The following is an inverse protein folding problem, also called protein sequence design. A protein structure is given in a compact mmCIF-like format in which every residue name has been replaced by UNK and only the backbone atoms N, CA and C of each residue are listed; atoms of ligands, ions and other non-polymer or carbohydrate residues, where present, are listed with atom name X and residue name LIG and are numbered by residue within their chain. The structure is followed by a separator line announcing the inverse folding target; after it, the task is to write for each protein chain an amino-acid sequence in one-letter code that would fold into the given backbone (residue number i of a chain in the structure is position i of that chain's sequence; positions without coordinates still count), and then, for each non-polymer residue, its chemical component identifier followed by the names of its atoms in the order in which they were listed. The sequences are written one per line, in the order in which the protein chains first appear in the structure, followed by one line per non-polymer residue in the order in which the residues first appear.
data_IF_103289982461
#
_entry.id   IF_103289982461
#
_cell.length_a   1.000
_cell.length_b   1.000
_cell.length_c   1.000
_cell.angle_alpha   90.00
_cell.angle_beta   90.00
_cell.angle_gamma   90.00
#
_symmetry.space_group_name_H-M   'P 1'
#
loop_
_entity.id
_entity.type
_entity.pdbx_description
1 polymer ?
#
# COMPACT_ATOMS: atom_id res chain seq x y z
N UNK A 1 -23.28 24.61 -80.36
CA UNK A 1 -21.26 25.20 -79.83
C UNK A 1 -20.88 24.26 -78.84
N UNK A 2 -20.81 23.16 -78.62
CA UNK A 2 -20.86 21.92 -79.58
C UNK A 2 -19.06 22.33 -79.86
N UNK A 3 -18.32 21.29 -79.04
CA UNK A 3 -17.40 20.49 -79.43
C UNK A 3 -16.56 20.51 -77.94
N UNK A 4 -16.67 18.98 -77.51
CA UNK A 4 -16.62 17.45 -78.01
C UNK A 4 -14.79 17.47 -78.42
N UNK A 5 -13.58 16.61 -78.29
CA UNK A 5 -13.82 15.40 -77.26
C UNK A 5 -12.21 15.48 -77.72
N UNK A 6 -11.38 14.40 -76.59
CA UNK A 6 -11.21 12.68 -76.87
C UNK A 6 -9.94 12.40 -75.75
N UNK A 7 -11.40 10.92 -75.10
CA UNK A 7 -9.94 9.73 -74.89
C UNK A 7 -8.82 9.76 -73.52
N UNK A 8 -8.73 9.05 -72.54
CA UNK A 8 -9.32 7.51 -72.60
C UNK A 8 -9.02 7.29 -71.23
N UNK A 9 -10.15 6.05 -70.90
CA UNK A 9 -9.66 4.48 -70.30
C UNK A 9 -9.16 4.33 -69.22
N UNK A 10 -10.02 4.35 -68.05
CA UNK A 10 -9.53 2.47 -67.14
C UNK A 10 -8.43 3.02 -66.52
N UNK A 11 -8.97 2.75 -64.82
CA UNK A 11 -8.08 2.14 -63.86
C UNK A 11 -7.22 0.82 -64.27
N UNK A 12 -6.46 0.38 -62.95
CA UNK A 12 -6.39 0.05 -61.54
C UNK A 12 -5.08 0.40 -60.80
N UNK A 13 -5.69 0.59 -59.40
CA UNK A 13 -4.78 0.68 -57.78
C UNK A 13 -4.13 -0.74 -58.06
N UNK A 14 -3.00 -1.08 -58.32
CA UNK A 14 -2.15 -2.15 -57.46
C UNK A 14 -1.54 -1.90 -56.16
N UNK A 15 -1.73 -2.53 -55.26
CA UNK A 15 -1.03 -2.09 -53.90
C UNK A 15 0.37 -3.49 -53.57
N UNK A 16 1.64 -3.13 -54.09
CA UNK A 16 3.06 -3.57 -53.30
C UNK A 16 3.83 -2.98 -53.91
N UNK A 17 5.00 -2.55 -52.62
CA UNK A 17 6.31 -2.92 -52.20
C UNK A 17 6.70 -1.45 -52.12
N UNK A 18 7.02 -0.78 -51.24
CA UNK A 18 8.59 -0.56 -50.47
C UNK A 18 8.24 -1.16 -48.86
N UNK A 19 10.20 -1.55 -48.60
CA UNK A 19 9.62 -2.42 -47.57
C UNK A 19 10.64 -1.67 -46.32
N UNK A 20 10.71 -1.88 -44.80
CA UNK A 20 11.32 -1.71 -43.78
C UNK A 20 12.18 -0.52 -43.73
N UNK A 21 11.55 0.03 -42.63
CA UNK A 21 12.68 0.81 -41.78
C UNK A 21 12.00 0.27 -40.42
N UNK A 22 12.43 -0.73 -39.89
CA UNK A 22 12.07 -0.94 -38.55
C UNK A 22 11.92 0.11 -36.83
N UNK A 23 10.46 0.11 -36.97
CA UNK A 23 10.49 0.64 -35.33
C UNK A 23 10.51 -1.25 -34.29
N UNK A 24 11.12 -1.08 -33.54
CA UNK A 24 11.37 -2.54 -33.02
C UNK A 24 10.32 -2.41 -31.96
N UNK A 25 9.01 -2.98 -32.76
CA UNK A 25 7.75 -3.62 -31.78
C UNK A 25 8.44 -4.80 -30.57
N UNK A 26 8.81 -4.10 -29.47
CA UNK A 26 9.23 -5.16 -28.68
C UNK A 26 7.45 -6.37 -28.30
N UNK A 27 7.80 -7.45 -29.12
CA UNK A 27 6.90 -8.37 -28.84
C UNK A 27 5.90 -8.37 -27.39
N UNK A 28 5.37 -7.79 -26.67
CA UNK A 28 4.58 -8.03 -25.51
C UNK A 28 3.52 -9.22 -25.40
N UNK A 29 3.81 -10.00 -24.95
CA UNK A 29 2.95 -11.09 -24.93
C UNK A 29 1.46 -11.28 -25.14
N UNK A 30 0.75 -11.79 -25.83
CA UNK A 30 -0.32 -11.80 -25.97
C UNK A 30 -1.83 -11.76 -24.41
N UNK A 31 -0.56 -12.69 -24.11
CA UNK A 31 -0.99 -13.36 -22.31
C UNK A 31 -0.82 -11.83 -21.49
N UNK A 32 0.13 -11.14 -21.69
CA UNK A 32 0.45 -9.47 -20.54
C UNK A 32 -0.62 -8.76 -20.61
N UNK A 33 -0.72 -8.22 -22.04
CA UNK A 33 -1.61 -7.22 -22.36
C UNK A 33 -3.70 -7.76 -22.14
N UNK A 34 -3.38 -8.93 -22.43
CA UNK A 34 -4.68 -9.88 -21.67
C UNK A 34 -4.62 -9.92 -20.20
N UNK A 35 -3.84 -9.84 -19.71
CA UNK A 35 -3.74 -10.10 -18.34
C UNK A 35 -4.21 -8.31 -17.46
N UNK A 36 -3.45 -7.70 -18.09
CA UNK A 36 -3.20 -6.28 -17.75
C UNK A 36 -4.52 -5.84 -18.02
N UNK A 37 -5.96 -5.64 -18.79
CA UNK A 37 -6.62 -5.26 -19.21
C UNK A 37 -8.08 -6.02 -18.88
N UNK A 38 -7.47 -7.00 -18.16
CA UNK A 38 -8.61 -8.05 -17.17
C UNK A 38 -8.48 -7.54 -15.46
N UNK A 39 -6.77 -6.67 -15.54
CA UNK A 39 -6.87 -6.30 -14.11
C UNK A 39 -7.72 -4.64 -14.14
N UNK A 40 -7.38 -3.66 -14.94
CA UNK A 40 -7.60 -3.06 -15.29
C UNK A 40 -9.45 -2.95 -15.41
N UNK A 41 -9.99 -3.51 -16.07
CA UNK A 41 -11.40 -3.71 -15.90
C UNK A 41 -12.37 -4.18 -14.33
N UNK A 42 -11.27 -4.58 -13.85
CA UNK A 42 -11.50 -5.46 -11.74
C UNK A 42 -11.18 -4.46 -11.38
N UNK A 43 -10.22 -3.83 -11.61
CA UNK A 43 -9.74 -2.36 -10.88
C UNK A 43 -10.66 -1.27 -10.62
N UNK A 44 -11.50 -1.26 -11.84
CA UNK A 44 -12.51 -0.16 -12.12
C UNK A 44 -14.07 -0.41 -11.41
N UNK A 45 -14.36 -1.84 -10.76
CA UNK A 45 -15.25 -2.26 -10.24
C UNK A 45 -15.25 -1.91 -8.52
N UNK A 46 -14.10 -1.72 -7.97
CA UNK A 46 -13.87 -1.44 -6.92
C UNK A 46 -14.78 -0.17 -6.44
N UNK A 47 -15.72 -0.04 -5.43
CA UNK A 47 -16.34 1.05 -5.21
C UNK A 47 -15.12 1.99 -4.24
N UNK A 48 -15.12 3.40 -3.48
CA UNK A 48 -14.01 3.83 -3.12
C UNK A 48 -14.09 3.69 -1.65
N UNK A 49 -15.49 3.13 -1.37
CA UNK A 49 -15.59 2.80 0.36
C UNK A 49 -14.91 1.89 0.56
N UNK A 50 -14.72 0.61 0.08
CA UNK A 50 -13.68 -0.65 0.20
C UNK A 50 -12.77 -0.75 0.37
N UNK A 51 -11.92 0.32 -0.47
CA UNK A 51 -10.60 0.78 -0.52
C UNK A 51 -10.33 1.56 0.48
N UNK A 52 -10.86 2.61 1.18
CA UNK A 52 -10.70 3.85 1.95
C UNK A 52 -10.96 2.36 3.45
N UNK A 53 -11.94 1.86 3.58
CA UNK A 53 -11.95 1.06 4.71
C UNK A 53 -10.44 -0.06 5.10
N UNK A 54 -10.43 -0.83 3.48
CA UNK A 54 -9.03 -1.27 3.40
C UNK A 54 -7.85 -0.35 4.19
N UNK A 55 -7.33 0.89 4.01
CA UNK A 55 -6.20 1.75 3.81
C UNK A 55 -6.93 2.28 5.34
N UNK A 56 -7.69 2.28 5.92
CA UNK A 56 -7.81 2.67 7.68
C UNK A 56 -7.23 1.46 8.33
N UNK A 57 -7.89 0.41 8.16
CA UNK A 57 -7.75 -0.81 8.61
C UNK A 57 -6.18 -0.82 8.58
N UNK A 58 -5.26 -0.73 7.34
CA UNK A 58 -4.44 -0.55 6.94
C UNK A 58 -3.17 -0.13 8.00
N UNK A 59 -3.61 1.12 7.78
CA UNK A 59 -3.34 2.78 8.90
C UNK A 59 -3.22 2.31 10.43
N UNK A 60 -4.47 1.74 10.90
CA UNK A 60 -4.37 1.13 12.27
C UNK A 60 -3.88 0.32 13.03
N UNK A 61 -3.53 -0.73 12.06
CA UNK A 61 -3.06 -1.95 12.34
C UNK A 61 -1.53 -1.41 12.23
N UNK A 62 -0.97 -0.92 11.38
CA UNK A 62 0.76 -0.81 11.31
C UNK A 62 0.69 0.29 12.73
N UNK A 63 -0.25 1.06 13.06
CA UNK A 63 -0.39 2.31 13.84
C UNK A 63 -0.04 1.94 15.16
N UNK A 64 -0.88 0.41 15.78
CA UNK A 64 -1.25 0.04 16.88
C UNK A 64 0.30 -0.55 17.32
N UNK A 65 0.88 -1.59 16.25
CA UNK A 65 2.54 -2.35 16.65
C UNK A 65 2.70 -1.23 17.35
N UNK A 66 3.15 -0.01 16.46
CA UNK A 66 4.62 0.85 16.64
C UNK A 66 4.11 1.94 17.26
N UNK A 67 3.03 2.21 17.76
CA UNK A 67 2.79 3.58 18.84
C UNK A 67 3.13 2.91 20.28
N UNK A 68 2.93 2.45 20.89
CA UNK A 68 3.25 1.57 22.32
C UNK A 68 4.25 2.02 22.40
N UNK A 69 5.38 1.52 21.76
CA UNK A 69 7.39 1.62 21.58
C UNK A 69 7.62 3.48 21.79
N UNK A 70 7.15 4.33 20.38
CA UNK A 70 7.05 5.54 20.39
C UNK A 70 6.40 6.40 21.49
N UNK A 71 5.36 6.07 21.75
CA UNK A 71 5.36 6.99 23.31
C UNK A 71 6.13 6.36 24.76
N UNK A 72 6.37 5.57 24.70
CA UNK A 72 7.69 4.37 25.41
C UNK A 72 8.69 5.42 25.73
N UNK A 73 9.46 5.64 24.67
CA UNK A 73 10.66 6.33 24.30
C UNK A 73 10.09 8.12 24.37
N UNK A 74 9.24 8.62 23.95
CA UNK A 74 8.87 10.25 23.78
C UNK A 74 8.34 10.58 24.45
N UNK A 75 7.68 9.40 25.09
CA UNK A 75 6.71 9.48 26.60
C UNK A 75 5.25 10.90 25.91
N UNK A 76 4.52 10.60 27.05
CA UNK A 76 3.19 11.34 26.47
C UNK A 76 2.79 12.53 26.09
N UNK A 77 3.47 13.28 26.06
CA UNK A 77 3.01 14.85 25.57
C UNK A 77 3.54 14.86 23.85
N UNK A 78 5.19 14.72 24.48
CA UNK A 78 5.59 14.45 22.79
C UNK A 78 5.19 13.36 21.68
N UNK A 79 4.51 12.61 22.16
CA UNK A 79 3.80 11.75 21.44
C UNK A 79 2.67 11.94 21.24
N UNK A 80 1.90 12.17 21.84
CA UNK A 80 0.55 12.92 21.48
C UNK A 80 0.52 14.31 20.34
N UNK A 81 1.79 14.64 20.48
CA UNK A 81 1.98 16.36 19.54
C UNK A 81 2.42 15.99 18.25
N UNK A 82 3.29 14.88 18.62
CA UNK A 82 3.74 14.56 17.05
C UNK A 82 2.62 13.40 16.28
N UNK A 83 1.89 12.83 17.19
CA UNK A 83 0.77 11.79 16.41
C UNK A 83 -0.61 12.76 15.73
N UNK A 84 -0.85 14.16 16.65
CA UNK A 84 -1.84 14.81 16.01
C UNK A 84 -0.57 16.07 14.75
N UNK A 85 0.15 16.22 14.81
CA UNK A 85 1.19 16.78 13.98
C UNK A 85 1.73 16.11 12.68
N UNK A 86 1.87 14.99 12.74
CA UNK A 86 1.64 14.36 11.30
C UNK A 86 0.18 13.50 11.06
N UNK A 87 -0.69 13.91 11.85
CA UNK A 87 -2.12 13.42 11.08
C UNK A 87 -2.24 14.55 10.69
N UNK A 88 -2.32 15.36 10.82
CA UNK A 88 -2.47 16.92 10.34
C UNK A 88 -2.17 17.18 9.16
N UNK A 89 -0.69 16.78 8.56
CA UNK A 89 0.58 16.68 7.35
C UNK A 89 -0.58 16.15 6.78
N UNK A 90 -0.29 14.93 7.07
CA UNK A 90 -0.93 13.81 6.47
C UNK A 90 -2.58 14.04 5.87
N UNK A 91 -3.59 14.84 6.27
CA UNK A 91 -4.88 15.06 6.02
C UNK A 91 -4.46 16.25 5.14
N UNK A 92 -3.51 16.99 5.05
CA UNK A 92 -3.49 18.41 4.15
C UNK A 92 -2.72 17.90 3.46
N UNK A 93 -1.85 17.02 3.09
CA UNK A 93 -1.50 15.76 1.61
C UNK A 93 -2.30 14.89 0.86
N UNK A 94 -3.55 14.44 1.58
CA UNK A 94 -4.29 13.71 1.00
C UNK A 94 -5.40 14.64 0.59
N UNK A 95 -5.32 15.82 0.89
CA UNK A 95 -6.37 16.76 0.25
C UNK A 95 -5.50 17.37 -0.62
N UNK A 96 -4.30 18.03 -0.82
CA UNK A 96 -3.83 18.37 -2.38
C UNK A 96 -3.54 17.39 -3.33
N UNK A 97 -3.31 15.99 -2.83
CA UNK A 97 -3.36 14.89 -4.19
C UNK A 97 -4.90 14.83 -4.49
N UNK A 98 -5.63 14.78 -4.19
CA UNK A 98 -6.94 14.83 -4.12
C UNK A 98 -7.62 16.21 -4.81
N UNK A 99 -7.17 17.35 -5.03
CA UNK A 99 -7.27 18.56 -6.02
C UNK A 99 -6.38 17.77 -7.39
N UNK A 100 -5.03 17.52 -7.47
CA UNK A 100 -4.26 16.88 -8.31
C UNK A 100 -5.38 15.96 -9.20
N UNK A 101 -5.42 15.28 -8.67
CA UNK A 101 -6.50 14.09 -9.22
C UNK A 101 -7.76 14.48 -9.99
N UNK A 102 -8.61 15.08 -9.46
CA UNK A 102 -9.90 16.21 -10.02
C UNK A 102 -9.27 17.21 -11.12
N UNK A 103 -8.42 17.99 -11.15
CA UNK A 103 -7.67 18.63 -12.21
C UNK A 103 -6.95 17.69 -13.68
N UNK A 104 -6.70 16.78 -12.95
CA UNK A 104 -5.68 15.80 -14.10
C UNK A 104 -6.23 14.07 -14.20
N UNK A 105 -7.67 14.01 -14.45
CA UNK A 105 -8.29 12.98 -14.33
C UNK A 105 -7.68 11.94 -15.11
N UNK A 106 -6.87 11.94 -16.06
CA UNK A 106 -5.72 11.35 -16.50
C UNK A 106 -4.81 10.22 -15.90
N UNK A 107 -4.48 10.84 -14.67
CA UNK A 107 -3.44 10.35 -13.93
C UNK A 107 -3.92 9.37 -13.44
N UNK A 108 -3.64 8.06 -13.29
CA UNK A 108 -3.67 6.78 -12.46
C UNK A 108 -2.74 6.20 -11.67
N UNK A 109 -1.80 6.79 -11.66
CA UNK A 109 -0.69 6.64 -10.59
C UNK A 109 0.31 7.67 -9.99
N UNK A 110 0.88 7.20 -8.42
CA UNK A 110 1.25 8.82 -7.76
C UNK A 110 2.63 8.95 -8.60
N UNK A 111 3.36 8.34 -9.43
CA UNK A 111 4.18 8.63 -10.39
C UNK A 111 4.09 9.29 -11.60
N UNK A 112 2.61 9.43 -11.93
CA UNK A 112 2.36 10.18 -13.03
C UNK A 112 2.11 11.61 -12.34
N UNK A 113 1.79 11.67 -11.17
CA UNK A 113 1.02 13.08 -10.46
C UNK A 113 2.70 14.14 -10.13
N UNK A 114 3.65 12.71 -9.92
CA UNK A 114 5.00 13.69 -9.96
C UNK A 114 5.78 13.93 -11.02
N UNK A 115 5.52 13.35 -12.18
CA UNK A 115 6.01 13.32 -13.42
C UNK A 115 5.23 14.81 -13.95
N UNK A 116 4.26 15.48 -13.59
CA UNK A 116 3.72 16.78 -14.06
C UNK A 116 4.66 18.12 -12.93
N UNK A 117 5.01 17.49 -12.20
CA UNK A 117 6.26 18.68 -11.34
C UNK A 117 7.46 18.61 -11.22
N UNK A 118 7.97 17.36 -11.75
CA UNK A 118 9.49 16.96 -11.52
C UNK A 118 9.95 16.71 -13.49
N UNK A 119 8.70 16.29 -14.02
CA UNK A 119 9.23 15.45 -15.75
C UNK A 119 9.60 14.45 -15.32
N UNK A 120 10.23 13.94 -16.64
CA UNK A 120 10.82 12.20 -16.22
C UNK A 120 11.34 11.81 -15.39
N UNK A 121 12.15 12.71 -14.74
CA UNK A 121 13.01 12.57 -13.31
C UNK A 121 11.95 12.06 -12.00
N UNK A 122 11.28 12.99 -11.60
CA UNK A 122 10.21 12.63 -11.02
C UNK A 122 9.51 11.67 -11.16
N UNK A 123 9.48 11.03 -11.86
CA UNK A 123 8.69 9.85 -12.63
C UNK A 123 8.92 8.51 -11.97
N UNK A 124 10.32 8.60 -12.57
CA UNK A 124 11.51 7.16 -12.17
C UNK A 124 11.49 7.18 -10.74
N UNK A 125 11.73 8.54 -10.11
CA UNK A 125 11.94 8.39 -8.56
C UNK A 125 10.84 8.40 -7.86
N UNK A 126 9.89 8.81 -7.94
CA UNK A 126 8.68 8.19 -7.50
C UNK A 126 8.52 7.18 -7.51
N UNK A 127 8.46 6.31 -8.65
CA UNK A 127 8.22 5.12 -9.01
C UNK A 127 8.64 3.87 -8.15
N UNK A 128 9.86 4.00 -8.13
CA UNK A 128 11.36 3.38 -7.82
C UNK A 128 10.94 3.07 -6.08
N UNK A 129 10.66 4.87 -5.25
CA UNK A 129 10.58 5.11 -3.66
C UNK A 129 9.22 4.18 -3.60
N UNK A 130 8.45 4.11 -4.58
CA UNK A 130 6.84 3.62 -4.37
C UNK A 130 7.24 1.93 -4.13
N UNK A 131 7.57 1.51 -5.28
CA UNK A 131 8.02 0.36 -5.30
C UNK A 131 8.68 -0.27 -4.07
N UNK A 132 9.63 0.66 -3.47
CA UNK A 132 10.63 0.09 -2.44
C UNK A 132 9.91 0.36 -1.20
N UNK A 133 8.84 1.36 -1.02
CA UNK A 133 8.06 1.49 -0.27
C UNK A 133 7.40 0.09 0.42
N UNK A 134 6.73 0.20 -0.91
CA UNK A 134 5.31 -1.52 -1.06
C UNK A 134 6.51 -2.91 -0.49
N UNK A 135 7.26 -2.93 -1.22
CA UNK A 135 8.14 -4.37 -0.93
C UNK A 135 8.29 -4.41 0.39
N UNK A 136 9.22 -3.39 1.47
CA UNK A 136 9.34 -3.23 2.52
C UNK A 136 8.09 -3.38 3.26
N UNK A 137 7.19 -3.19 3.43
CA UNK A 137 5.98 -2.89 3.60
C UNK A 137 5.19 -4.55 3.69
N UNK A 138 5.21 -5.07 2.94
CA UNK A 138 4.88 -6.90 2.16
C UNK A 138 5.71 -7.64 3.29
N UNK A 139 7.10 -7.17 3.25
CA UNK A 139 8.02 -7.48 4.31
C UNK A 139 7.83 -6.98 5.51
N UNK A 140 7.48 -6.17 6.17
CA UNK A 140 7.02 -6.22 7.61
C UNK A 140 5.68 -6.98 8.12
N UNK A 141 4.59 -6.94 7.15
CA UNK A 141 3.58 -8.40 7.18
C UNK A 141 4.20 -9.67 7.56
N UNK A 142 4.92 -9.85 6.76
CA UNK A 142 5.76 -11.38 6.93
C UNK A 142 7.04 -11.46 8.10
N UNK A 143 7.18 -10.48 8.50
CA UNK A 143 7.72 -10.38 9.96
C UNK A 143 7.31 -10.07 10.97
N UNK A 144 5.83 -9.86 10.93
CA UNK A 144 4.57 -9.59 11.69
C UNK A 144 4.22 -11.16 12.17
N UNK A 145 3.46 -11.57 10.99
CA UNK A 145 3.09 -13.16 11.03
C UNK A 145 4.37 -14.05 11.26
N UNK A 146 5.86 -13.87 11.07
CA UNK A 146 7.32 -14.60 11.74
C UNK A 146 6.82 -14.71 13.66
N UNK A 147 6.78 -13.61 14.10
CA UNK A 147 6.72 -13.21 15.45
C UNK A 147 5.64 -14.33 15.98
N UNK A 148 4.53 -13.88 15.22
CA UNK A 148 2.77 -14.82 15.79
C UNK A 148 3.21 -16.18 15.75
N UNK A 149 4.07 -17.07 14.63
CA UNK A 149 3.92 -17.88 14.58
C UNK A 149 5.25 -18.61 15.74
N UNK A 150 6.42 -17.90 16.03
CA UNK A 150 7.01 -18.21 17.50
C UNK A 150 6.67 -18.05 18.87
N UNK A 151 5.63 -16.98 18.79
CA UNK A 151 5.04 -17.03 20.41
C UNK A 151 3.75 -18.29 20.34
N UNK A 152 3.34 -18.62 19.23
CA UNK A 152 1.76 -19.24 19.26
C UNK A 152 2.54 -21.23 18.85
N UNK A 153 3.43 -21.15 18.35
CA UNK A 153 3.52 -22.58 18.50
C UNK A 153 5.02 -23.18 19.39
N UNK A 154 5.59 -22.18 19.50
CA UNK A 154 6.93 -22.10 20.91
C UNK A 154 7.68 -23.35 20.35
N UNK A 155 8.23 -23.80 19.36
CA UNK A 155 9.09 -24.79 19.07
C UNK A 155 10.51 -24.54 18.72
N UNK A 156 11.03 -24.61 20.29
CA UNK A 156 12.89 -24.07 20.51
C UNK A 156 13.76 -24.46 19.10
N UNK A 157 13.45 -25.06 18.22
CA UNK A 157 14.19 -25.92 17.36
C UNK A 157 14.51 -25.25 16.10
N UNK A 158 13.84 -24.36 16.03
CA UNK A 158 13.27 -23.42 14.24
C UNK A 158 13.63 -22.04 14.62
N UNK A 159 14.35 -21.52 13.34
CA UNK A 159 15.08 -20.11 13.41
C UNK A 159 14.10 -19.32 13.02
N UNK A 160 13.60 -18.27 13.84
CA UNK A 160 12.71 -16.87 12.79
C UNK A 160 12.95 -16.93 11.67
N UNK A 161 14.00 -16.83 10.79
CA UNK A 161 13.84 -17.23 9.14
C UNK A 161 12.92 -17.94 8.99
N UNK A 162 12.94 -19.20 9.28
CA UNK A 162 12.13 -20.20 8.66
C UNK A 162 10.45 -19.95 9.04
N UNK A 163 10.44 -19.55 10.01
CA UNK A 163 9.18 -18.74 10.06
C UNK A 163 8.07 -17.64 9.76
N UNK A 164 9.57 -16.68 8.93
CA UNK A 164 9.30 -16.05 8.33
C UNK A 164 9.03 -16.21 6.91
N UNK A 165 9.59 -16.98 6.36
CA UNK A 165 9.74 -17.36 4.68
C UNK A 165 8.16 -18.10 4.96
N UNK A 166 7.62 -19.21 5.83
CA UNK A 166 6.49 -20.07 6.13
C UNK A 166 5.32 -18.53 5.73
N UNK A 167 5.48 -17.80 6.56
CA UNK A 167 4.73 -16.67 7.07
C UNK A 167 4.10 -15.98 5.49
N UNK A 168 5.32 -15.82 4.95
CA UNK A 168 5.27 -15.24 3.01
C UNK A 168 4.76 -16.37 2.84
N UNK A 169 5.12 -17.33 2.28
CA UNK A 169 4.13 -18.51 1.23
C UNK A 169 2.52 -18.19 1.77
N UNK A 170 2.34 -18.14 3.29
CA UNK A 170 1.02 -18.40 3.49
C UNK A 170 0.33 -16.81 2.78
N UNK A 171 0.87 -15.48 3.49
CA UNK A 171 0.62 -14.66 2.86
C UNK A 171 0.28 -14.20 1.14
N UNK A 172 1.13 -14.89 0.60
CA UNK A 172 1.46 -15.00 -0.67
C UNK A 172 0.33 -16.26 -1.55
N UNK A 173 -0.19 -16.85 -1.06
CA UNK A 173 -0.83 -18.31 -1.29
C UNK A 173 -2.11 -17.36 -0.78
N UNK A 174 -2.79 -16.54 0.12
CA UNK A 174 -3.83 -15.59 0.58
C UNK A 174 -3.78 -14.38 -0.37
N UNK A 175 -3.04 -14.05 -0.83
CA UNK A 175 -2.69 -12.28 -1.86
C UNK A 175 -3.05 -13.20 -3.00
N UNK A 176 -3.09 -14.23 -3.42
CA UNK A 176 -3.65 -14.64 -5.00
C UNK A 176 -5.26 -15.17 -5.43
N UNK A 177 -6.51 -15.13 -4.76
CA UNK A 177 -7.59 -14.65 -4.95
C UNK A 177 -7.91 -13.74 -5.79
N UNK A 178 -8.53 -13.75 -7.25
CA UNK A 178 -8.40 -12.85 -8.00
C UNK A 178 -9.87 -12.00 -8.15
N UNK A 179 -10.69 -12.05 -7.32
CA UNK A 179 -12.59 -11.88 -7.21
C UNK A 179 -12.54 -10.71 -6.49
N UNK A 180 -12.61 -9.63 -6.85
CA UNK A 180 -12.86 -8.13 -5.84
C UNK A 180 -14.34 -7.82 -5.41
N UNK A 181 -15.13 -8.87 -5.12
CA UNK A 181 -16.35 -9.23 -4.66
C UNK A 181 -16.12 -9.67 -2.81
N UNK A 182 -15.10 -10.44 -2.73
CA UNK A 182 -14.32 -10.98 -2.11
C UNK A 182 -13.39 -10.21 -1.07
N UNK A 183 -12.59 -8.98 -1.94
CA UNK A 183 -11.83 -8.58 -1.15
C UNK A 183 -12.71 -7.32 -0.34
N UNK A 184 -14.01 -6.98 -0.70
CA UNK A 184 -15.22 -5.59 0.10
C UNK A 184 -15.37 -6.60 1.81
N UNK A 185 -15.60 -7.93 1.55
CA UNK A 185 -16.04 -8.30 2.43
C UNK A 185 -15.22 -8.35 3.16
N UNK A 186 -13.30 -9.18 2.73
CA UNK A 186 -12.43 -9.55 3.60
C UNK A 186 -11.98 -8.59 4.90
N UNK A 187 -12.42 -7.14 4.16
CA UNK A 187 -11.92 -5.68 4.28
C UNK A 187 -12.64 -5.28 5.91
N UNK A 188 -14.24 -6.10 5.71
CA UNK A 188 -15.30 -5.53 6.84
C UNK A 188 -14.53 -6.91 8.37
N UNK A 189 -14.18 -8.20 7.99
CA UNK A 189 -13.27 -8.84 8.64
C UNK A 189 -12.29 -8.51 9.50
N UNK A 190 -11.66 -8.11 8.40
CA UNK A 190 -10.28 -7.46 9.13
C UNK A 190 -10.31 -5.86 9.86
N UNK A 191 -11.51 -5.42 10.00
CA UNK A 191 -11.95 -4.30 10.47
C UNK A 191 -12.07 -4.92 11.81
N UNK A 192 -13.12 -5.71 12.13
CA UNK A 192 -13.56 -6.37 13.31
C UNK A 192 -12.75 -7.20 13.93
N UNK A 193 -11.69 -7.78 13.15
CA UNK A 193 -10.78 -8.06 13.69
C UNK A 193 -9.59 -7.46 14.50
N UNK A 194 -9.13 -6.33 14.00
CA UNK A 194 -8.81 -5.38 14.58
C UNK A 194 -8.49 -4.62 15.90
N UNK A 195 -10.13 -4.15 15.38
CA UNK A 195 -10.62 -3.37 16.96
C UNK A 195 -10.79 -4.57 17.72
N UNK A 196 -11.38 -6.08 18.03
CA UNK A 196 -11.19 -6.84 18.56
C UNK A 196 -10.14 -7.14 19.30
N UNK A 197 -8.90 -7.22 18.23
CA UNK A 197 -7.25 -7.10 18.91
C UNK A 197 -6.80 -6.28 20.01
N UNK A 198 -7.27 -4.77 19.39
CA UNK A 198 -7.05 -3.72 20.55
C UNK A 198 -7.76 -3.84 21.88
N UNK A 199 -9.32 -4.08 21.55
CA UNK A 199 -9.85 -4.52 22.86
C UNK A 199 -9.04 -5.52 23.60
N UNK A 200 -9.02 -6.39 23.14
CA UNK A 200 -8.17 -7.47 24.08
C UNK A 200 -7.28 -7.02 24.77
N UNK A 201 -6.49 -6.45 23.71
CA UNK A 201 -4.84 -5.72 24.00
C UNK A 201 -5.30 -4.80 25.39
N UNK A 202 -6.23 -3.75 25.47
CA UNK A 202 -6.25 -2.67 26.45
C UNK A 202 -6.85 -3.54 27.77
N UNK A 203 -7.85 -4.65 27.36
CA UNK A 203 -8.36 -5.14 28.75
C UNK A 203 -7.22 -6.32 29.92
N UNK A 204 -6.46 -6.84 28.49
CA UNK A 204 -5.65 -8.01 29.33
C UNK A 204 -4.22 -7.27 29.83
N UNK A 205 -3.53 -5.90 29.22
CA UNK A 205 -2.98 -5.17 29.72
C UNK A 205 -3.70 -4.38 31.30
N UNK A 206 -4.40 -3.91 31.13
CA UNK A 206 -5.60 -3.68 32.32
C UNK A 206 -5.58 -4.05 33.41
N UNK A 207 -5.82 -5.24 33.36
CA UNK A 207 -5.73 -6.56 34.28
C UNK A 207 -4.67 -6.90 34.76
N UNK A 208 -3.91 -6.83 33.85
CA UNK A 208 -2.08 -7.79 34.12
C UNK A 208 -1.72 -6.20 35.03
N UNK A 209 -1.89 -5.05 34.71
CA UNK A 209 -1.26 -3.72 35.26
C UNK A 209 -2.28 -3.79 37.30
N UNK A 210 -3.26 -4.15 36.99
CA UNK A 210 -4.17 -4.04 38.22
C UNK A 210 -3.96 -4.89 39.07
N UNK A 211 -3.42 -6.46 38.98
CA UNK A 211 -2.86 -7.29 39.23
C UNK A 211 -1.23 -7.06 39.61
N UNK A 212 -0.62 -5.97 39.62
CA UNK A 212 0.73 -5.94 40.30
C UNK A 212 0.36 -5.42 41.59
N UNK A 213 1.83 -5.58 42.36
CA UNK A 213 1.80 -5.20 43.88
C UNK A 213 2.07 -3.18 43.52
N UNK A 214 0.84 -2.67 43.67
CA UNK A 214 0.53 -1.24 43.25
C UNK A 214 -0.52 -0.67 42.58
N UNK A 215 -0.74 -2.05 41.78
CA UNK A 215 -2.40 -1.91 41.39
C UNK A 215 -2.16 -0.59 39.96
N UNK A 216 -2.36 0.27 39.25
CA UNK A 216 -2.99 0.89 38.07
C UNK A 216 -1.49 2.13 38.08
N UNK A 217 -1.39 2.55 39.92
CA UNK A 217 -0.32 3.51 40.01
C UNK A 217 0.85 2.88 40.07
N UNK A 218 0.92 1.39 39.74
CA UNK A 218 2.67 1.28 39.69
C UNK A 218 2.81 1.17 38.10
N UNK A 219 2.24 1.17 37.34
CA UNK A 219 2.14 1.35 36.06
C UNK A 219 3.25 3.15 35.84
N UNK A 220 4.33 2.35 35.32
CA UNK A 220 5.50 3.21 34.96
C UNK A 220 4.51 4.07 33.36
N UNK A 221 4.56 5.19 33.67
CA UNK A 221 4.32 6.00 32.43
C UNK A 221 4.62 7.68 32.66
N UNK A 222 5.48 8.43 31.90
CA UNK A 222 6.21 9.36 31.91
C UNK A 222 5.14 10.56 30.89
N UNK A 223 5.21 11.98 31.74
CA UNK A 223 4.82 12.41 31.19
C UNK A 223 5.95 13.09 29.65
N UNK A 224 7.05 12.98 29.99
CA UNK A 224 8.24 13.90 29.63
C UNK A 224 9.29 12.03 29.22
N UNK A 225 9.90 12.72 28.35
CA UNK A 225 11.20 11.68 27.94
C UNK A 225 11.88 10.73 28.81
N UNK A 226 12.28 9.60 29.22
CA UNK A 226 13.12 9.20 30.14
C UNK A 226 14.20 9.79 29.98
N UNK A 227 15.14 9.90 31.36
CA UNK A 227 16.16 10.52 31.50
C UNK A 227 17.53 10.15 30.54
N UNK A 228 17.34 8.48 30.25
CA UNK A 228 18.45 8.07 29.60
C UNK A 228 18.18 7.67 28.19
N UNK A 229 16.98 8.43 27.35
CA UNK A 229 16.91 8.99 26.36
C UNK A 229 17.94 9.97 25.16
N UNK A 230 18.83 9.66 24.77
CA UNK A 230 19.84 10.12 23.36
C UNK A 230 19.11 10.28 22.08
N UNK A 231 19.56 11.55 21.68
CA UNK A 231 18.83 12.04 20.18
C UNK A 231 18.35 10.83 19.21
N UNK A 232 19.76 9.48 19.16
CA UNK A 232 19.37 8.44 18.43
C UNK A 232 18.51 7.40 19.02
N UNK A 233 18.45 7.44 20.11
CA UNK A 233 17.65 6.31 20.88
C UNK A 233 15.72 6.82 20.35
N UNK A 234 15.52 8.22 20.38
CA UNK A 234 14.41 8.64 20.39
C UNK A 234 13.82 7.98 19.08
#
# INVERSE_FOLDING_TARGET
MSHQGLSGDEKPMDPLNDPKKGEKQEDEHPLEVATIHQGEAKFSKLSWQHLALCLIVEAIALGALSLPSAFATLGMVAGVILTVGMGLVAIYTSHVIGQVKLRHPHIEHYADAVRLIWGRFGYELVGAMFTVYLTLLVGSHALTGTIAFVDIISQPGICALVWSVISAIILFAVALPPTFSEFAWLGYIDFASIIAAILITIISTGVSAGSQPGGMSAVNWSAWPPEDVTFHSA
#
